data_IF_621837172130
#
_entry.id   IF_621837172130
#
_cell.length_a   1.000
_cell.length_b   1.000
_cell.length_c   1.000
_cell.angle_alpha   90.00
_cell.angle_beta   90.00
_cell.angle_gamma   90.00
#
_symmetry.space_group_name_H-M   'P 1'
#
loop_
_entity.id
_entity.type
_entity.pdbx_description
1 polymer ?
#
# COMPACT_ATOMS: atom_id res chain seq x y z
N UNK A 1 -1.45 32.02 -7.18
CA UNK A 1 -0.33 32.32 -6.87
C UNK A 1 -0.16 33.28 -5.75
N UNK A 2 0.69 32.56 -4.68
CA UNK A 2 1.05 33.79 -3.29
C UNK A 2 2.82 34.38 -3.39
N UNK A 3 2.65 35.70 -3.29
CA UNK A 3 4.37 36.52 -3.48
C UNK A 3 5.34 35.99 -2.63
N UNK A 4 6.05 35.36 -2.93
CA UNK A 4 7.20 34.67 -2.78
C UNK A 4 7.53 34.78 -1.03
N UNK A 5 7.82 35.97 -0.75
CA UNK A 5 7.87 36.59 0.89
C UNK A 5 6.54 35.42 1.69
N UNK A 6 5.54 36.04 1.28
CA UNK A 6 4.14 35.10 2.15
C UNK A 6 4.39 33.78 1.97
N UNK A 7 4.71 33.16 0.49
CA UNK A 7 4.54 31.50 0.27
C UNK A 7 5.91 31.19 1.51
N UNK A 8 7.00 31.63 1.91
CA UNK A 8 7.74 31.55 2.61
C UNK A 8 7.51 31.68 4.06
N UNK A 9 7.04 32.52 4.81
CA UNK A 9 6.80 32.43 5.89
C UNK A 9 5.49 32.08 6.01
N UNK A 10 4.44 31.43 5.37
CA UNK A 10 3.29 30.44 5.41
C UNK A 10 3.86 29.34 5.83
N UNK A 11 4.79 28.45 5.05
CA UNK A 11 5.73 27.47 4.66
C UNK A 11 6.67 27.08 6.48
N UNK A 12 7.30 28.19 6.64
CA UNK A 12 8.02 28.05 7.85
C UNK A 12 7.16 27.86 8.96
N UNK A 13 5.66 28.87 8.89
CA UNK A 13 4.79 28.95 9.86
C UNK A 13 4.44 27.26 10.41
N UNK A 14 3.67 26.87 9.43
CA UNK A 14 3.16 25.77 9.46
C UNK A 14 3.46 23.99 9.10
N UNK A 15 5.03 24.52 8.65
CA UNK A 15 5.92 23.35 8.16
C UNK A 15 7.18 23.56 8.88
N UNK A 16 7.53 24.22 9.50
CA UNK A 16 9.21 24.58 9.73
C UNK A 16 10.28 24.28 8.42
N UNK A 17 10.98 22.87 9.71
CA UNK A 17 12.08 22.56 8.56
C UNK A 17 11.78 21.21 7.21
N UNK A 18 10.54 20.73 7.55
CA UNK A 18 9.90 20.22 7.08
C UNK A 18 9.69 20.18 5.17
N UNK A 19 9.75 21.44 5.02
CA UNK A 19 9.93 21.52 3.56
C UNK A 19 11.17 22.67 3.45
N UNK A 20 11.76 21.51 2.29
CA UNK A 20 13.30 22.13 2.01
C UNK A 20 13.31 23.41 1.08
N UNK A 21 13.13 23.57 0.50
CA UNK A 21 12.67 24.50 -0.59
C UNK A 21 11.17 25.24 -1.07
N UNK A 22 11.05 26.73 -0.54
CA UNK A 22 9.96 27.38 -1.33
C UNK A 22 10.28 28.16 -2.20
N UNK A 23 9.52 28.18 -3.22
CA UNK A 23 9.70 29.09 -4.35
C UNK A 23 7.94 30.03 -4.16
N UNK A 24 7.65 31.26 -4.02
CA UNK A 24 6.66 31.89 -4.48
C UNK A 24 6.47 32.66 -6.01
N UNK A 25 5.40 33.15 -6.05
CA UNK A 25 5.48 34.37 -7.11
C UNK A 25 6.43 35.53 -7.29
N UNK A 26 7.42 36.13 -8.43
CA UNK A 26 8.12 36.87 -8.21
C UNK A 26 8.19 37.65 -9.72
N UNK A 27 8.53 38.82 -9.80
CA UNK A 27 8.72 39.54 -10.78
C UNK A 27 9.48 39.34 -11.87
N UNK A 28 10.36 38.63 -11.88
CA UNK A 28 11.12 38.44 -13.05
C UNK A 28 11.10 36.97 -13.13
N UNK A 29 10.20 36.44 -13.32
CA UNK A 29 9.87 35.18 -13.00
C UNK A 29 8.33 34.58 -13.73
N UNK A 30 7.97 34.29 -14.95
CA UNK A 30 6.49 33.71 -15.60
C UNK A 30 5.60 33.16 -14.46
N UNK A 31 4.37 33.12 -14.37
CA UNK A 31 3.81 32.59 -13.84
C UNK A 31 3.30 31.44 -14.27
N UNK A 32 2.87 30.34 -13.45
CA UNK A 32 2.23 29.06 -14.00
C UNK A 32 0.96 29.44 -15.11
N UNK A 33 1.23 29.01 -16.21
CA UNK A 33 1.56 27.31 -16.56
C UNK A 33 2.93 27.28 -16.98
N UNK A 34 3.73 28.48 -17.19
CA UNK A 34 5.06 28.48 -17.53
C UNK A 34 6.22 27.11 -16.17
N UNK A 35 6.98 26.71 -16.72
CA UNK A 35 7.66 25.75 -16.30
C UNK A 35 8.98 26.24 -15.53
N UNK A 36 9.14 27.64 -15.65
CA UNK A 36 10.39 28.51 -14.88
C UNK A 36 10.63 27.87 -13.58
N UNK A 37 10.01 28.23 -12.76
CA UNK A 37 9.69 28.06 -11.42
C UNK A 37 10.08 26.69 -10.84
N UNK A 38 9.14 25.77 -11.66
CA UNK A 38 9.11 24.13 -11.33
C UNK A 38 10.65 23.80 -12.08
N UNK A 39 11.08 24.04 -12.56
CA UNK A 39 12.27 23.44 -13.32
C UNK A 39 13.45 23.82 -12.59
N UNK A 40 13.48 25.08 -12.00
CA UNK A 40 14.30 26.11 -11.05
C UNK A 40 14.45 24.85 -9.40
N UNK A 41 13.03 25.18 -9.50
CA UNK A 41 13.00 23.93 -7.95
C UNK A 41 13.72 22.38 -8.09
N UNK A 42 13.09 21.80 -9.33
CA UNK A 42 13.83 21.06 -9.92
C UNK A 42 15.52 20.77 -9.59
N UNK A 43 15.46 21.57 -10.24
CA UNK A 43 17.41 21.50 -10.21
C UNK A 43 18.08 22.26 -8.92
N UNK A 44 17.36 22.83 -8.02
CA UNK A 44 17.83 23.06 -6.70
C UNK A 44 17.75 21.63 -5.59
N UNK A 45 16.89 21.17 -5.83
CA UNK A 45 16.90 19.68 -4.93
C UNK A 45 17.33 18.56 -5.68
N UNK A 46 17.98 19.03 -6.54
CA UNK A 46 19.11 17.46 -7.74
C UNK A 46 17.51 16.62 -8.14
N UNK A 47 16.48 17.37 -8.64
CA UNK A 47 15.62 15.76 -8.40
C UNK A 47 15.61 15.29 -10.11
N UNK A 48 14.91 14.07 -10.20
CA UNK A 48 14.96 13.38 -11.67
C UNK A 48 13.46 13.31 -12.04
N UNK A 49 13.75 14.10 -13.11
CA UNK A 49 12.35 14.55 -13.83
C UNK A 49 11.46 13.05 -13.80
N UNK A 50 12.20 12.09 -14.47
CA UNK A 50 11.55 10.61 -14.14
C UNK A 50 10.48 10.05 -12.82
N UNK A 51 11.26 10.48 -11.98
CA UNK A 51 10.67 9.91 -10.41
C UNK A 51 10.21 11.67 -9.66
N UNK A 52 10.16 12.77 -10.45
CA UNK A 52 9.13 13.93 -9.41
C UNK A 52 7.73 14.04 -9.79
N UNK A 53 7.14 14.08 -8.81
CA UNK A 53 5.87 14.10 -8.82
C UNK A 53 5.24 16.02 -8.51
N UNK A 54 4.85 16.26 -9.74
CA UNK A 54 4.35 17.88 -9.34
C UNK A 54 2.29 17.59 -8.91
N UNK A 55 2.12 17.78 -7.83
CA UNK A 55 1.28 17.48 -7.61
C UNK A 55 0.71 19.28 -6.77
N UNK A 56 -0.65 19.25 -7.56
CA UNK A 56 -1.72 20.49 -7.79
C UNK A 56 -3.24 20.15 -7.24
N UNK A 57 -4.06 21.08 -7.35
CA UNK A 57 -5.37 21.22 -7.28
C UNK A 57 -6.20 22.04 -8.56
N UNK A 58 -5.59 22.03 -9.26
CA UNK A 58 -6.24 23.18 -10.41
C UNK A 58 -5.75 23.21 -12.02
N UNK A 59 -6.20 22.95 -13.22
CA UNK A 59 -6.08 23.15 -14.60
C UNK A 59 -4.38 23.71 -15.02
N UNK A 60 -4.22 24.98 -14.29
CA UNK A 60 -2.86 25.52 -14.57
C UNK A 60 -1.79 24.42 -13.47
N UNK A 61 -2.15 23.63 -12.33
CA UNK A 61 -1.05 22.95 -11.70
C UNK A 61 -0.65 22.11 -12.82
N UNK A 62 -2.13 21.20 -13.55
CA UNK A 62 -1.68 20.07 -14.39
C UNK A 62 -0.50 20.66 -15.58
N UNK A 63 -1.08 21.44 -16.00
CA UNK A 63 -0.71 22.23 -16.98
C UNK A 63 0.87 22.40 -17.00
N UNK A 64 1.34 23.42 -15.62
CA UNK A 64 2.48 23.58 -15.35
C UNK A 64 3.76 22.03 -14.87
N UNK A 65 3.07 20.78 -14.54
CA UNK A 65 3.56 19.95 -14.59
C UNK A 65 3.80 19.44 -15.89
N UNK A 66 2.74 19.36 -16.82
CA UNK A 66 3.33 19.28 -18.52
C UNK A 66 3.98 19.70 -19.16
N UNK A 67 3.86 21.03 -18.86
CA UNK A 67 4.94 21.76 -19.26
C UNK A 67 6.40 21.38 -19.08
N UNK A 68 6.60 21.05 -17.82
CA UNK A 68 7.91 20.60 -17.22
C UNK A 68 8.53 19.60 -17.31
N UNK A 69 8.11 18.51 -17.83
CA UNK A 69 7.50 17.05 -18.42
C UNK A 69 7.66 16.34 -16.80
N UNK A 70 6.56 17.02 -16.13
CA UNK A 70 6.96 15.87 -15.19
C UNK A 70 5.31 14.99 -15.02
N UNK A 71 5.26 14.25 -13.97
CA UNK A 71 3.96 13.75 -13.76
C UNK A 71 3.11 14.28 -12.88
N UNK A 72 1.80 14.59 -13.53
CA UNK A 72 0.78 15.29 -12.94
C UNK A 72 0.05 14.40 -11.99
N UNK A 73 -0.11 15.01 -10.36
CA UNK A 73 -1.19 14.23 -9.47
C UNK A 73 -2.12 15.28 -9.74
N UNK A 74 -3.51 14.95 -9.06
CA UNK A 74 -4.47 16.26 -9.39
C UNK A 74 -5.27 15.73 -7.84
N UNK A 75 -5.22 16.63 -7.14
CA UNK A 75 -5.69 16.73 -5.52
C UNK A 75 -7.24 16.77 -5.72
N UNK A 76 -8.14 15.85 -5.10
CA UNK A 76 -9.67 16.73 -5.48
C UNK A 76 -10.27 17.20 -4.07
N UNK A 77 -9.26 17.35 -2.87
CA UNK A 77 -9.81 17.92 -2.04
C UNK A 77 -9.31 19.57 -1.95
N UNK A 78 -9.17 19.96 -2.76
CA UNK A 78 -8.45 21.36 -3.34
C UNK A 78 -9.70 21.94 -4.09
N UNK A 79 -9.46 23.06 -5.00
CA UNK A 79 -10.72 23.86 -5.31
C UNK A 79 -11.61 23.67 -6.56
N UNK A 80 -11.17 22.06 -7.21
CA UNK A 80 -11.66 21.90 -8.47
C UNK A 80 -12.23 20.38 -8.71
N UNK A 81 -13.16 20.36 -9.53
CA UNK A 81 -13.06 18.83 -9.72
C UNK A 81 -12.31 17.63 -9.90
N UNK A 82 -12.58 16.69 -9.97
CA UNK A 82 -11.60 15.76 -10.85
C UNK A 82 -11.95 15.59 -12.45
N UNK A 83 -12.98 16.13 -13.08
CA UNK A 83 -13.36 15.90 -13.84
C UNK A 83 -12.56 17.17 -14.88
N UNK A 84 -12.19 18.17 -14.57
CA UNK A 84 -11.59 19.45 -14.74
C UNK A 84 -10.31 18.87 -14.39
N UNK A 85 -9.92 18.55 -13.18
CA UNK A 85 -8.47 18.19 -13.24
C UNK A 85 -7.95 16.89 -14.47
N UNK A 86 -8.42 16.12 -14.37
CA UNK A 86 -8.24 14.94 -15.33
C UNK A 86 -8.41 15.73 -17.04
N UNK A 87 -9.31 16.54 -17.18
CA UNK A 87 -9.36 16.90 -18.44
C UNK A 87 -7.96 17.87 -19.11
N UNK A 88 -7.49 18.34 -17.88
CA UNK A 88 -6.39 19.64 -18.21
C UNK A 88 -5.14 18.60 -18.00
N UNK A 89 -4.83 17.49 -17.88
CA UNK A 89 -4.27 16.71 -18.20
C UNK A 89 -3.08 15.85 -16.85
N UNK A 90 -4.32 16.28 -15.87
CA UNK A 90 -3.35 14.75 -14.85
C UNK A 90 -3.38 13.33 -15.07
N UNK A 91 -2.44 12.99 -14.47
CA UNK A 91 -1.86 11.51 -14.64
C UNK A 91 -2.34 10.31 -13.99
N UNK A 92 -2.57 11.33 -12.53
CA UNK A 92 -3.01 10.49 -11.55
C UNK A 92 -3.97 11.19 -10.86
N UNK A 93 -5.41 11.13 -9.99
CA UNK A 93 -6.06 11.91 -9.52
C UNK A 93 -6.27 11.07 -8.05
N UNK A 94 -6.17 12.02 -6.77
CA UNK A 94 -6.37 11.22 -5.57
C UNK A 94 -7.08 12.04 -4.88
N UNK A 95 -7.74 11.71 -3.92
CA UNK A 95 -9.22 12.12 -3.11
C UNK A 95 -8.47 12.42 -1.49
N UNK A 96 -7.82 11.87 -1.37
CA UNK A 96 -7.65 12.46 0.57
C UNK A 96 -5.34 12.33 0.61
N UNK A 97 -5.16 12.97 1.68
CA UNK A 97 -3.67 12.54 1.83
C UNK A 97 -3.14 11.36 1.78
N UNK A 98 -3.82 10.70 2.71
CA UNK A 98 -3.45 9.45 2.89
C UNK A 98 -2.93 8.24 1.28
N UNK A 99 -3.91 8.92 0.10
CA UNK A 99 -4.08 7.61 -0.90
C UNK A 99 -2.77 8.66 -1.95
N UNK A 100 -2.64 10.06 -1.44
CA UNK A 100 -1.45 10.59 -2.31
C UNK A 100 -0.09 10.44 -1.77
N UNK A 101 -0.04 9.92 0.00
CA UNK A 101 1.05 9.08 0.32
C UNK A 101 1.55 7.86 0.04
N UNK A 102 0.30 6.82 -0.02
CA UNK A 102 -0.09 5.97 -0.86
C UNK A 102 0.94 5.90 -2.54
N UNK A 103 0.63 6.94 -3.03
CA UNK A 103 1.15 6.98 -4.11
C UNK A 103 2.79 7.16 -4.07
N UNK A 104 3.16 7.75 -3.26
CA UNK A 104 4.92 7.74 -2.88
C UNK A 104 5.25 6.79 -2.39
N UNK A 105 4.59 5.86 -1.38
CA UNK A 105 5.26 4.70 -0.98
C UNK A 105 5.06 3.66 -1.81
N UNK A 106 4.06 3.82 -2.89
CA UNK A 106 4.20 2.71 -4.11
C UNK A 106 5.16 3.12 -5.09
N UNK A 107 5.52 4.24 -5.32
CA UNK A 107 6.72 4.36 -6.08
C UNK A 107 5.77 4.69 -7.43
N UNK A 108 5.84 5.46 -8.67
CA UNK A 108 5.02 4.42 -9.88
C UNK A 108 4.74 3.22 -10.36
N UNK A 109 3.77 2.29 -9.54
CA UNK A 109 3.95 1.17 -9.62
C UNK A 109 3.68 0.23 -10.97
N UNK A 110 5.32 -0.01 -11.47
CA UNK A 110 5.62 -0.84 -12.20
C UNK A 110 4.63 -2.41 -12.00
N UNK A 111 3.23 -2.55 -12.07
CA UNK A 111 2.67 -3.59 -12.32
C UNK A 111 2.96 -4.69 -12.81
N UNK A 112 3.72 -4.19 -14.35
CA UNK A 112 4.37 -5.50 -14.99
C UNK A 112 5.72 -6.37 -14.52
N UNK A 113 6.21 -5.09 -13.97
CA UNK A 113 7.78 -5.70 -13.12
C UNK A 113 7.68 -6.63 -11.89
N UNK A 114 6.54 -5.83 -11.28
CA UNK A 114 6.22 -6.94 -10.09
C UNK A 114 5.75 -8.31 -10.39
N UNK A 115 4.50 -8.24 -11.55
CA UNK A 115 4.31 -9.01 -11.54
C UNK A 115 5.15 -10.37 -12.64
N UNK A 116 6.11 -10.17 -13.54
CA UNK A 116 6.79 -10.53 -13.41
C UNK A 116 8.00 -11.44 -12.44
N UNK A 117 8.72 -10.52 -11.74
CA UNK A 117 8.83 -10.70 -10.21
C UNK A 117 8.87 -12.10 -9.36
N UNK A 118 7.62 -12.01 -9.35
CA UNK A 118 6.75 -12.67 -8.28
C UNK A 118 6.11 -13.78 -9.46
N UNK A 119 6.05 -13.79 -10.76
CA UNK A 119 5.93 -15.38 -11.52
C UNK A 119 7.32 -15.97 -11.71
N UNK A 120 8.34 -15.19 -12.02
CA UNK A 120 9.94 -15.74 -12.11
C UNK A 120 9.57 -16.81 -10.72
N UNK A 121 9.17 -16.46 -9.53
CA UNK A 121 9.47 -17.35 -8.06
C UNK A 121 8.36 -18.54 -8.15
N UNK A 122 7.50 -18.48 -9.10
CA UNK A 122 6.63 -19.20 -9.32
C UNK A 122 5.19 -18.95 -8.68
N UNK A 123 4.91 -17.71 -8.14
CA UNK A 123 3.86 -17.43 -7.61
C UNK A 123 3.07 -17.04 -8.78
N UNK A 124 1.57 -17.44 -8.48
CA UNK A 124 0.42 -16.53 -9.42
C UNK A 124 0.64 -15.02 -8.71
N UNK A 125 0.47 -13.70 -10.05
CA UNK A 125 0.06 -12.56 -9.34
C UNK A 125 -0.97 -11.95 -10.68
N UNK A 126 -2.02 -11.44 -10.18
CA UNK A 126 -3.01 -10.90 -10.46
C UNK A 126 -3.20 -9.34 -9.71
N UNK A 127 -2.99 -8.65 -10.56
CA UNK A 127 -3.41 -6.98 -10.07
C UNK A 127 -4.90 -6.38 -10.17
N UNK A 128 -5.58 -5.90 -9.73
CA UNK A 128 -6.68 -5.02 -9.83
C UNK A 128 -7.16 -3.56 -9.47
N UNK A 129 -7.20 -2.81 -10.38
CA UNK A 129 -6.97 -1.24 -9.86
C UNK A 129 -8.08 -1.16 -9.31
N UNK A 130 -9.07 -1.83 -8.76
CA UNK A 130 -10.08 -1.51 -7.77
C UNK A 130 -10.68 -2.56 -6.74
N UNK A 131 -10.41 -2.43 -5.80
CA UNK A 131 -11.50 -2.54 -4.39
C UNK A 131 -12.57 -4.08 -4.59
N UNK A 132 -13.09 -3.92 -5.68
CA UNK A 132 -14.26 -4.18 -6.53
C UNK A 132 -14.26 -5.22 -7.06
N UNK A 133 -13.18 -4.74 -8.03
CA UNK A 133 -12.87 -5.96 -9.03
C UNK A 133 -12.21 -7.21 -8.31
N UNK A 134 -11.18 -7.21 -7.67
CA UNK A 134 -10.25 -7.94 -6.52
C UNK A 134 -11.41 -8.80 -5.42
N UNK A 135 -12.41 -8.18 -5.37
CA UNK A 135 -13.48 -8.96 -4.29
C UNK A 135 -14.31 -9.54 -5.11
N UNK A 136 -14.92 -9.17 -6.45
CA UNK A 136 -15.52 -10.22 -7.18
C UNK A 136 -14.58 -11.37 -8.21
N UNK A 137 -13.98 -10.96 -8.44
CA UNK A 137 -12.71 -12.41 -8.46
C UNK A 137 -12.31 -13.44 -7.62
N UNK A 138 -12.09 -12.81 -6.39
CA UNK A 138 -12.17 -13.69 -5.02
C UNK A 138 -13.11 -14.34 -4.23
N UNK A 139 -14.83 -13.60 -4.67
CA UNK A 139 -15.55 -14.26 -4.46
C UNK A 139 -15.98 -15.51 -5.68
N UNK A 140 -15.90 -15.62 -7.19
CA UNK A 140 -16.32 -16.41 -7.88
C UNK A 140 -14.95 -17.22 -7.84
N UNK A 141 -13.26 -17.27 -7.29
CA UNK A 141 -12.58 -18.19 -7.54
C UNK A 141 -13.13 -19.06 -6.28
N UNK A 142 -13.74 -18.51 -4.98
CA UNK A 142 -14.29 -19.02 -3.74
C UNK A 142 -14.81 -20.19 -3.85
N UNK A 143 -15.89 -20.13 -5.13
CA UNK A 143 -17.34 -20.29 -5.46
C UNK A 143 -17.24 -21.95 -5.11
N UNK A 144 -18.24 -22.39 -4.09
CA UNK A 144 -18.38 -24.36 -4.20
C UNK A 144 -17.00 -25.01 -3.47
N UNK A 145 -16.61 -23.66 -2.83
CA UNK A 145 -15.12 -24.42 -2.07
C UNK A 145 -15.04 -24.00 -0.76
N UNK A 146 -13.86 -24.92 -0.09
CA UNK A 146 -14.17 -24.97 1.66
C UNK A 146 -13.21 -24.12 1.43
N UNK A 147 -13.07 -22.69 2.48
CA UNK A 147 -12.46 -21.58 3.02
C UNK A 147 -11.73 -21.12 3.51
N UNK A 148 -11.20 -21.11 4.33
CA UNK A 148 -10.28 -20.72 5.36
C UNK A 148 -9.49 -18.84 5.47
N UNK A 149 -10.04 -18.49 6.18
CA UNK A 149 -9.36 -16.73 6.05
C UNK A 149 -8.51 -16.66 7.65
N UNK A 150 -7.71 -16.38 6.88
CA UNK A 150 -6.51 -15.80 8.71
C UNK A 150 -7.23 -14.43 9.30
N UNK A 151 -6.92 -13.80 10.20
CA UNK A 151 -6.82 -12.64 10.56
C UNK A 151 -6.28 -11.42 9.59
N UNK A 152 -7.22 -10.89 9.06
CA UNK A 152 -6.77 -9.59 8.14
C UNK A 152 -8.05 -8.74 7.75
N UNK A 153 -7.56 -7.46 8.07
CA UNK A 153 -8.05 -6.20 7.92
C UNK A 153 -8.06 -5.84 5.96
N UNK A 154 -7.77 -5.95 5.63
CA UNK A 154 -7.59 -6.14 4.67
C UNK A 154 -8.79 -7.27 3.64
N UNK A 155 -8.93 -8.14 3.98
CA UNK A 155 -10.22 -8.94 3.79
C UNK A 155 -11.35 -8.49 4.76
N UNK A 156 -11.39 -8.04 5.38
CA UNK A 156 -12.28 -7.28 6.22
C UNK A 156 -13.03 -5.66 5.68
N UNK A 157 -12.03 -5.15 5.26
CA UNK A 157 -12.39 -4.23 4.40
C UNK A 157 -12.99 -4.10 2.67
N UNK A 158 -12.46 -5.39 2.60
CA UNK A 158 -13.27 -6.17 1.14
C UNK A 158 -14.29 -6.66 1.20
N UNK A 159 -14.99 -6.73 2.26
CA UNK A 159 -16.16 -7.22 3.10
C UNK A 159 -16.80 -8.82 3.42
N UNK A 160 -15.16 -9.14 3.92
CA UNK A 160 -15.44 -11.02 3.88
C UNK A 160 -14.99 -11.37 4.97
N UNK A 161 -16.30 -12.45 5.59
CA UNK A 161 -16.32 -13.35 5.30
C UNK A 161 -18.13 -13.06 4.04
N UNK A 162 -18.70 -11.83 4.35
CA UNK A 162 -20.22 -11.69 4.13
C UNK A 162 -20.06 -11.50 2.38
N UNK A 163 -18.95 -11.17 1.96
CA UNK A 163 -19.45 -11.07 0.10
C UNK A 163 -19.29 -12.62 -0.38
N UNK A 164 -19.20 -13.74 0.15
CA UNK A 164 -19.34 -15.51 -0.17
C UNK A 164 -20.46 -15.69 -0.34
N UNK A 165 -20.71 -15.84 -1.54
CA UNK A 165 -21.74 -16.50 -2.29
C UNK A 165 -22.50 -17.93 -1.50
N UNK A 166 -23.70 -18.22 -1.69
CA UNK A 166 -24.25 -19.35 -1.07
C UNK A 166 -23.60 -20.59 -1.46
N UNK A 167 -23.20 -21.71 -0.97
CA UNK A 167 -22.87 -22.38 -1.36
C UNK A 167 -21.04 -22.45 -0.88
N UNK A 168 -20.39 -21.46 -0.77
CA UNK A 168 -19.29 -21.40 0.37
C UNK A 168 -19.30 -22.05 1.53
N UNK A 169 -18.18 -22.90 1.72
CA UNK A 169 -17.95 -23.37 3.24
C UNK A 169 -17.06 -22.71 3.93
N UNK A 170 -17.50 -21.91 4.94
CA UNK A 170 -16.16 -20.15 5.15
C UNK A 170 -16.20 -20.45 6.74
N UNK A 171 -14.65 -20.40 6.70
CA UNK A 171 -14.00 -21.07 8.02
C UNK A 171 -13.42 -19.21 8.20
N UNK A 172 -13.86 -18.59 9.32
CA UNK A 172 -12.97 -17.35 9.82
C UNK A 172 -12.86 -17.55 11.03
N UNK A 173 -11.39 -17.72 11.65
CA UNK A 173 -10.10 -17.62 12.64
C UNK A 173 -10.95 -16.85 13.77
N UNK A 174 -11.43 -15.48 13.14
CA UNK A 174 -11.77 -13.90 14.36
C UNK A 174 -13.39 -14.74 14.63
N UNK A 175 -13.68 -15.18 14.31
CA UNK A 175 -15.55 -15.97 14.96
C UNK A 175 -15.24 -16.86 15.36
N UNK A 176 -14.21 -18.34 14.92
CA UNK A 176 -14.39 -19.86 15.00
C UNK A 176 -13.23 -20.13 15.99
N UNK A 177 -12.73 -19.24 17.07
CA UNK A 177 -11.12 -19.88 17.95
C UNK A 177 -11.32 -20.68 18.25
N UNK A 178 -10.69 -21.36 18.38
CA UNK A 178 -10.02 -22.78 18.15
C UNK A 178 -10.23 -23.60 17.44
N UNK A 179 -10.71 -23.89 16.20
CA UNK A 179 -11.72 -24.68 14.86
C UNK A 179 -10.51 -24.57 13.80
N UNK A 180 -10.20 -25.37 13.78
CA UNK A 180 -9.11 -25.35 12.11
C UNK A 180 -9.89 -25.55 11.27
N UNK A 181 -10.31 -25.53 9.82
CA UNK A 181 -9.93 -26.33 8.63
C UNK A 181 -8.59 -27.32 8.97
N UNK A 182 -8.26 -28.21 8.75
CA UNK A 182 -6.80 -28.76 9.06
C UNK A 182 -6.31 -28.88 7.02
N UNK A 183 -7.84 -28.46 6.38
CA UNK A 183 -6.94 -28.82 4.85
C UNK A 183 -8.61 -28.22 4.10
N UNK A 184 -8.38 -27.23 4.36
CA UNK A 184 -9.77 -26.41 3.24
C UNK A 184 -8.82 -26.58 1.55
N UNK A 185 -9.71 -26.34 0.50
CA UNK A 185 -9.22 -25.65 -0.79
C UNK A 185 -8.32 -24.32 -0.79
N UNK A 186 -9.22 -23.52 -0.03
CA UNK A 186 -8.54 -22.78 -0.60
C UNK A 186 -8.10 -21.36 1.15
N UNK A 187 -7.24 -20.93 1.39
CA UNK A 187 -7.16 -19.85 2.31
C UNK A 187 -6.81 -18.77 1.67
N UNK A 188 -7.34 -17.76 2.77
CA UNK A 188 -7.18 -16.72 2.21
C UNK A 188 -6.37 -15.74 3.18
N UNK A 189 -5.37 -15.01 3.01
CA UNK A 189 -4.98 -14.41 4.03
C UNK A 189 -4.75 -12.63 3.29
N UNK A 190 -3.23 -12.17 3.75
CA UNK A 190 -2.62 -10.76 3.49
C UNK A 190 -1.27 -11.06 4.20
N UNK A 191 -0.99 -10.18 3.72
CA UNK A 191 0.83 -10.41 4.09
C UNK A 191 0.85 -8.63 4.96
N UNK A 192 1.85 -8.82 5.65
CA UNK A 192 2.28 -7.82 6.35
C UNK A 192 3.43 -6.78 5.37
N UNK A 193 4.47 -7.56 4.37
CA UNK A 193 5.26 -7.01 3.40
C UNK A 193 5.12 -7.69 2.40
N UNK A 194 4.85 -6.92 0.88
CA UNK A 194 5.94 -7.54 -0.35
C UNK A 194 6.78 -7.03 -0.41
N UNK A 195 7.83 -7.95 -1.33
CA UNK A 195 9.17 -7.08 -2.07
C UNK A 195 8.89 -7.25 -3.19
N UNK A 196 9.53 -6.17 -3.85
CA UNK A 196 9.40 -6.00 -5.49
C UNK A 196 10.58 -6.93 -5.78
N UNK A 197 11.42 -7.79 -4.96
CA UNK A 197 12.28 -8.55 -5.52
C UNK A 197 11.62 -10.15 -5.46
N UNK A 198 10.44 -10.03 -5.20
CA UNK A 198 9.25 -11.35 -5.15
C UNK A 198 9.11 -11.79 -3.63
N UNK A 199 9.32 -11.75 -2.68
CA UNK A 199 9.04 -12.12 -1.26
C UNK A 199 8.16 -11.58 -0.39
N UNK A 200 7.74 -12.37 0.29
CA UNK A 200 6.41 -12.48 1.08
C UNK A 200 6.47 -12.19 2.48
N UNK A 201 6.43 -10.94 3.16
CA UNK A 201 6.57 -11.05 4.70
C UNK A 201 5.77 -11.53 5.39
N UNK A 202 5.76 -11.78 6.41
CA UNK A 202 4.52 -12.20 7.16
C UNK A 202 5.19 -12.55 8.96
N UNK A 203 4.34 -11.82 9.80
CA UNK A 203 4.41 -12.04 11.01
C UNK A 203 3.28 -12.12 11.52
N UNK A 204 3.48 -12.96 12.73
CA UNK A 204 2.29 -13.84 13.54
C UNK A 204 3.04 -13.93 15.02
N UNK A 205 1.35 -14.07 15.97
CA UNK A 205 1.67 -14.15 17.21
C UNK A 205 1.39 -15.56 17.79
N UNK A 206 0.01 -16.30 17.20
CA UNK A 206 -0.52 -17.33 17.34
C UNK A 206 0.39 -18.42 16.54
N UNK A 207 0.66 -17.88 15.00
CA UNK A 207 1.52 -18.95 14.51
C UNK A 207 0.68 -19.92 13.33
N UNK A 208 -1.22 -19.75 13.66
CA UNK A 208 -1.86 -19.54 12.70
C UNK A 208 -2.21 -19.65 11.97
N UNK A 209 -1.82 -18.37 11.10
CA UNK A 209 -1.77 -17.72 9.72
C UNK A 209 -0.59 -18.07 9.03
N UNK A 210 0.81 -17.66 9.79
CA UNK A 210 1.69 -18.20 8.90
C UNK A 210 1.71 -19.36 8.89
N UNK A 211 1.54 -20.51 9.61
CA UNK A 211 1.28 -22.32 9.25
C UNK A 211 0.81 -22.35 7.84
N UNK A 212 -0.92 -22.02 8.16
CA UNK A 212 -1.28 -21.91 6.81
C UNK A 212 -1.12 -21.24 5.61
N UNK A 213 0.05 -20.43 5.57
CA UNK A 213 0.47 -19.99 4.42
C UNK A 213 1.93 -20.83 3.78
N UNK A 214 1.54 -21.73 5.07
CA UNK A 214 3.30 -22.89 4.59
C UNK A 214 2.69 -24.03 3.98
N UNK A 215 1.03 -24.54 4.53
CA UNK A 215 1.48 -26.03 4.71
C UNK A 215 -0.27 -26.19 5.05
N UNK A 216 -0.81 -27.17 4.65
CA UNK A 216 -2.24 -27.50 4.66
C UNK A 216 -3.23 -27.05 3.58
N UNK A 217 -3.63 -26.22 2.84
CA UNK A 217 -4.41 -25.61 1.87
C UNK A 217 -3.94 -25.96 0.56
N UNK A 218 -4.78 -26.22 0.03
CA UNK A 218 -4.44 -26.60 -1.42
C UNK A 218 -4.00 -25.65 -2.40
N UNK A 219 -4.11 -24.21 -2.36
CA UNK A 219 -4.35 -22.69 -2.59
C UNK A 219 -4.63 -22.10 -1.69
N UNK A 220 -3.01 -21.13 -1.00
CA UNK A 220 -2.93 -19.77 -0.60
C UNK A 220 -3.19 -18.88 -1.41
N UNK A 221 -4.00 -17.75 -1.19
CA UNK A 221 -4.21 -16.60 -1.77
C UNK A 221 -3.52 -15.85 -1.11
N UNK A 222 -2.59 -14.47 -1.57
CA UNK A 222 -2.20 -13.18 -0.50
C UNK A 222 -2.89 -12.18 -0.99
N UNK A 223 -4.09 -11.38 -0.13
CA UNK A 223 -4.56 -10.17 -0.93
C UNK A 223 -3.84 -8.76 -0.15
N UNK A 224 -3.50 -8.10 -0.86
CA UNK A 224 -2.59 -7.05 -0.58
C UNK A 224 -2.77 -5.75 -1.09
N UNK A 225 -3.04 -4.54 -0.40
CA UNK A 225 -3.20 -3.31 -1.36
C UNK A 225 -1.75 -3.24 -1.33
N UNK A 226 -1.36 -2.19 -2.78
CA UNK A 226 -0.02 -1.57 -3.06
C UNK A 226 1.08 -1.02 -1.50
N UNK A 227 -0.09 -0.27 -0.71
CA UNK A 227 0.22 -0.08 0.37
C UNK A 227 1.55 -0.87 0.88
N UNK A 228 1.55 -2.23 1.19
CA UNK A 228 2.04 -3.24 1.57
C UNK A 228 4.22 -3.55 0.55
N UNK A 229 3.93 -3.06 -0.78
CA UNK A 229 4.86 -2.94 -1.22
C UNK A 229 6.37 -2.21 -0.64
N UNK A 230 6.79 -3.01 -1.31
CA UNK A 230 8.42 -2.38 -0.83
C UNK A 230 9.38 -2.77 -1.98
N UNK A 231 10.42 -2.13 -1.54
CA UNK A 231 11.42 -2.02 -2.95
C UNK A 231 12.32 -3.39 -2.53
N UNK A 232 12.57 -4.08 -1.45
CA UNK A 232 13.38 -5.06 -0.91
C UNK A 232 12.92 -5.99 -0.37
N UNK A 233 13.59 -6.89 0.52
CA UNK A 233 13.56 -8.09 1.51
C UNK A 233 13.99 -6.85 2.81
N UNK A 234 14.83 -6.41 2.75
CA UNK A 234 15.26 -5.49 4.11
C UNK A 234 14.19 -4.38 4.58
N UNK A 235 13.40 -4.05 3.40
CA UNK A 235 12.41 -2.74 3.74
C UNK A 235 11.17 -3.62 4.03
N UNK A 236 10.90 -5.13 3.56
CA UNK A 236 9.81 -5.47 3.59
C UNK A 236 10.02 -6.26 5.30
N UNK A 237 10.83 -6.63 5.98
CA UNK A 237 10.88 -7.12 6.88
C UNK A 237 10.70 -5.73 7.57
N UNK A 238 11.80 -4.88 7.68
CA UNK A 238 11.23 -3.58 8.23
C UNK A 238 10.06 -2.94 8.44
N UNK A 239 9.33 -3.19 7.41
CA UNK A 239 7.77 -2.36 7.20
C UNK A 239 7.00 -3.73 8.34
N UNK A 240 7.32 -4.65 8.20
CA UNK A 240 6.54 -6.09 8.97
C UNK A 240 6.68 -6.10 10.40
N UNK A 241 7.78 -5.47 10.92
CA UNK A 241 8.40 -5.32 12.03
C UNK A 241 7.97 -3.61 12.86
N UNK A 242 8.02 -2.48 12.22
CA UNK A 242 7.83 -1.05 12.16
C UNK A 242 6.64 -0.41 12.30
N UNK A 243 5.67 -0.98 11.07
CA UNK A 243 4.76 -0.57 10.73
C UNK A 243 3.56 -1.34 11.06
N UNK A 244 3.67 -3.13 10.28
CA UNK A 244 2.06 -3.87 10.50
C UNK A 244 2.45 -4.66 11.85
N UNK A 245 3.01 -4.76 12.60
CA UNK A 245 2.92 -5.23 13.94
C UNK A 245 2.63 -4.18 15.11
N UNK A 246 3.04 -2.89 15.20
CA UNK A 246 3.05 -1.46 16.28
C UNK A 246 1.58 -1.59 15.72
N UNK A 247 0.94 -1.29 14.67
CA UNK A 247 -0.65 -1.00 14.21
C UNK A 247 -1.47 -2.08 14.30
N UNK A 248 -1.17 -3.57 14.25
CA UNK A 248 -1.75 -4.15 15.05
C UNK A 248 -1.80 -4.82 16.39
N UNK A 249 -0.62 -4.39 17.34
CA UNK A 249 -0.41 -4.25 18.82
C UNK A 249 -1.32 -3.40 19.17
N UNK A 250 -1.63 -2.10 18.76
CA UNK A 250 -2.28 -0.80 18.97
C UNK A 250 -4.04 -1.17 18.97
N UNK A 251 -4.08 -2.03 17.71
CA UNK A 251 -5.42 -2.73 17.38
C UNK A 251 -5.98 -3.86 18.26
N UNK A 252 -5.24 -4.61 18.46
CA UNK A 252 -5.38 -5.71 19.94
C UNK A 252 -5.42 -5.03 20.93
N UNK A 253 -5.23 -4.26 21.52
CA UNK A 253 -5.19 -3.28 22.66
C UNK A 253 -3.99 -4.31 23.60
N UNK A 254 -2.83 -5.06 23.09
CA UNK A 254 -1.98 -5.85 23.88
C UNK A 254 -1.35 -4.39 24.83
N UNK A 255 -0.42 -4.95 26.15
CA UNK A 255 0.47 -4.35 26.76
C UNK A 255 1.98 -4.40 26.34
N UNK A 256 2.07 -3.95 24.90
CA UNK A 256 3.58 -3.82 24.32
C UNK A 256 3.66 -2.25 24.54
N UNK A 257 5.21 -1.69 24.05
CA UNK A 257 5.75 -0.82 24.39
C UNK A 257 4.98 0.27 22.63
N UNK A 258 5.47 -0.62 21.79
CA UNK A 258 4.97 -0.24 20.32
C UNK A 258 3.37 0.27 20.20
N UNK A 259 2.25 -0.54 21.07
CA UNK A 259 1.26 0.12 21.41
C UNK A 259 0.86 1.23 21.40
N UNK A 260 2.09 1.28 22.20
CA UNK A 260 1.79 3.23 22.75
C UNK A 260 2.44 4.05 21.86
N UNK A 261 3.75 3.80 21.61
CA UNK A 261 4.48 4.85 20.91
C UNK A 261 4.36 4.27 19.36
N UNK A 262 4.04 2.92 18.66
CA UNK A 262 3.95 2.88 17.58
C UNK A 262 5.57 2.35 16.80
N UNK A 263 6.27 2.58 17.89
CA UNK A 263 7.84 1.82 17.48
C UNK A 263 8.15 0.53 17.61
N UNK A 264 8.69 -0.27 16.93
CA UNK A 264 9.01 -1.59 17.57
C UNK A 264 10.32 -1.15 18.88
N UNK A 265 10.20 -1.89 19.40
CA UNK A 265 11.45 -1.80 21.01
C UNK A 265 11.79 -3.29 20.66
N UNK A 266 11.80 -4.44 19.78
CA UNK A 266 12.21 -6.07 20.11
C UNK A 266 11.59 -6.57 21.43
N UNK A 267 10.88 -6.20 22.24
CA UNK A 267 10.41 -6.44 23.52
C UNK A 267 10.31 -7.30 23.86
N UNK A 268 10.34 -7.96 24.94
CA UNK A 268 10.30 -9.20 25.79
C UNK A 268 9.03 -9.18 26.26
N UNK A 269 8.16 -8.66 26.06
CA UNK A 269 6.86 -8.51 26.64
C UNK A 269 5.76 -9.64 26.41
N UNK A 270 5.15 -10.39 27.44
CA UNK A 270 4.42 -11.54 27.57
C UNK A 270 3.30 -11.63 26.53
N UNK A 271 2.90 -10.43 26.20
CA UNK A 271 1.71 -9.70 25.19
C UNK A 271 1.82 -9.85 23.84
N UNK A 272 3.97 -9.64 23.54
CA UNK A 272 4.23 -9.46 22.54
C UNK A 272 3.28 -10.53 21.18
N UNK A 273 3.11 -9.72 20.37
CA UNK A 273 2.48 -10.28 19.05
C UNK A 273 2.89 -11.01 17.85
N UNK A 274 4.24 -10.41 17.98
CA UNK A 274 5.46 -10.59 16.76
C UNK A 274 6.33 -11.85 17.47
N UNK A 275 5.56 -13.11 17.30
CA UNK A 275 6.63 -14.09 17.93
C UNK A 275 7.06 -15.23 16.71
N UNK A 276 6.42 -15.31 16.07
CA UNK A 276 7.57 -15.61 13.96
C UNK A 276 6.99 -14.71 13.12
N UNK A 277 7.84 -14.56 12.01
CA UNK A 277 8.42 -14.55 11.16
C UNK A 277 8.65 -15.57 9.82
N UNK A 278 7.63 -15.46 8.87
CA UNK A 278 7.99 -16.18 7.42
C UNK A 278 8.34 -15.53 6.43
N UNK A 279 8.53 -15.77 5.59
CA UNK A 279 9.34 -14.87 4.45
C UNK A 279 9.22 -16.30 3.36
N UNK A 280 8.27 -15.96 2.34
CA UNK A 280 7.62 -17.06 1.39
C UNK A 280 8.77 -16.27 0.06
N UNK A 281 9.90 -17.02 0.31
CA UNK A 281 10.44 -16.98 -1.33
C UNK A 281 10.43 -17.59 -2.84
N UNK A 282 9.35 -18.75 -2.49
CA UNK A 282 9.02 -19.06 -3.38
C UNK A 282 7.44 -19.83 -2.88
N UNK A 283 6.30 -20.64 -4.17
CA UNK A 283 5.12 -21.10 -3.40
C UNK A 283 5.52 -22.78 -2.60
N UNK A 284 5.13 -22.71 -1.14
CA UNK A 284 5.58 -24.05 -1.03
C UNK A 284 5.21 -25.06 -1.90
N UNK A 285 6.32 -26.12 -1.56
CA UNK A 285 5.82 -27.38 -2.84
C UNK A 285 4.57 -28.45 -2.38
N UNK A 286 4.33 -28.09 -1.13
CA UNK A 286 3.19 -28.55 -0.35
C UNK A 286 1.64 -27.97 -0.89
N UNK A 287 1.09 -27.24 -2.09
CA UNK A 287 0.13 -26.21 -2.58
C UNK A 287 0.12 -26.32 -3.81
N UNK A 288 -0.82 -26.83 -4.27
CA UNK A 288 -0.62 -26.61 -5.76
C UNK A 288 -0.64 -25.17 -6.82
N UNK A 289 -1.51 -24.43 -5.86
CA UNK A 289 -1.23 -22.90 -6.08
C UNK A 289 -0.85 -22.02 -4.87
N UNK A 290 -0.08 -21.12 -5.01
CA UNK A 290 -0.35 -19.70 -4.11
C UNK A 290 -0.19 -18.39 -4.96
N UNK A 291 -0.84 -17.54 -5.05
CA UNK A 291 -0.99 -16.29 -5.14
C UNK A 291 -0.75 -15.03 -5.16
N UNK A 292 -0.70 -13.71 -5.58
CA UNK A 292 -1.14 -13.14 -4.91
C UNK A 292 -2.21 -12.10 -6.03
N UNK A 293 -2.68 -11.17 -4.89
CA UNK A 293 -3.79 -10.17 -5.61
C UNK A 293 -4.17 -9.12 -5.06
#
# INVERSE_FOLDING_TARGET
NKYDVAAKGLIRHYFGDLVHVTYGERPDVPRKPDPTSTLALLRELDGDPATTLYIGDSAVDMQTAKNAGLTAIGVTWGFRDADELKQAGADALVSSPEALLSLFESGMLNVDAICKTFTARGFGFTYFPTASEARSYLTDSCKGKSVSLGGSMTLKALGFPEAFQYGTSVHWHWVRKGEYFQKPDIYLSSANALSETGEIVNIDGTGNRVSATLFGPKRCIFVCGVNKLCPDLESAVERARNIAAPLNAKRLGVKTPCAVDGKCHDCKSPERICRAMAIHMGPPLGMEKCEIV
#
